data_IF_195071093626
#
_entry.id   IF_195071093626
#
_cell.length_a   1.000
_cell.length_b   1.000
_cell.length_c   1.000
_cell.angle_alpha   90.00
_cell.angle_beta   90.00
_cell.angle_gamma   90.00
#
_symmetry.space_group_name_H-M   'P 1'
#
loop_
_entity.id
_entity.type
_entity.pdbx_description
1 polymer ?
#
# COMPACT_ATOMS: atom_id res chain seq x y z
N UNK A 1 43.92 -36.23 -4.10
CA UNK A 1 43.27 -34.93 -2.94
C UNK A 1 41.92 -34.68 -3.85
N UNK A 2 40.57 -35.61 -2.72
CA UNK A 2 39.32 -35.46 -2.94
C UNK A 2 38.61 -34.05 -3.22
N UNK A 3 38.66 -32.88 -3.50
CA UNK A 3 38.17 -32.14 -3.13
C UNK A 3 36.40 -32.10 -3.04
N UNK A 4 36.70 -31.83 -1.16
CA UNK A 4 35.26 -32.12 -0.48
C UNK A 4 34.48 -30.75 -1.57
N UNK A 5 33.40 -31.41 -2.13
CA UNK A 5 32.08 -30.51 -2.76
C UNK A 5 30.99 -30.31 -1.61
N UNK A 6 31.46 -28.86 -0.80
CA UNK A 6 30.59 -28.63 -0.26
C UNK A 6 29.06 -28.05 -1.09
N UNK A 7 28.38 -28.97 -0.55
CA UNK A 7 27.29 -28.47 -1.09
C UNK A 7 26.21 -27.28 -1.36
N UNK A 8 26.12 -26.38 -2.20
CA UNK A 8 26.03 -25.20 -2.37
C UNK A 8 24.29 -25.01 -1.67
N UNK A 9 23.95 -24.59 -0.13
CA UNK A 9 22.87 -24.16 0.24
C UNK A 9 21.94 -23.45 -0.59
N UNK A 10 21.14 -24.15 -1.61
CA UNK A 10 20.17 -23.90 -2.23
C UNK A 10 19.10 -22.61 -1.86
N UNK A 11 19.70 -21.53 -1.57
CA UNK A 11 19.31 -20.38 -0.99
C UNK A 11 17.51 -20.63 -2.02
N UNK A 12 16.25 -20.90 -1.35
CA UNK A 12 15.20 -20.65 -1.35
C UNK A 12 14.17 -19.20 -1.98
N UNK A 13 13.81 -19.05 -3.72
CA UNK A 13 13.51 -17.32 -4.12
C UNK A 13 12.85 -16.62 -3.04
N UNK A 14 12.04 -17.22 -2.02
CA UNK A 14 11.47 -16.68 -1.17
C UNK A 14 12.64 -16.00 -0.25
N UNK A 15 13.19 -16.68 0.30
CA UNK A 15 14.30 -16.01 1.39
C UNK A 15 15.01 -14.91 0.75
N UNK A 16 15.17 -15.06 -0.57
CA UNK A 16 16.37 -14.34 -1.80
C UNK A 16 15.57 -13.07 -1.63
N UNK A 17 13.89 -12.88 -2.11
CA UNK A 17 13.54 -11.71 -1.81
C UNK A 17 13.14 -11.08 -0.72
N UNK A 18 13.04 -11.92 0.42
CA UNK A 18 12.48 -11.52 1.67
C UNK A 18 14.56 -10.51 2.12
N UNK A 19 15.37 -10.81 1.81
CA UNK A 19 16.81 -10.16 2.13
C UNK A 19 17.28 -9.44 1.65
N UNK A 20 16.51 -9.33 0.41
CA UNK A 20 16.57 -8.44 -1.10
C UNK A 20 15.87 -6.83 -0.54
N UNK A 21 14.59 -7.08 -0.06
CA UNK A 21 13.61 -6.00 0.96
C UNK A 21 14.34 -5.31 1.79
N UNK A 22 14.80 -6.31 2.66
CA UNK A 22 15.12 -5.77 4.18
C UNK A 22 16.39 -5.05 3.91
N UNK A 23 17.73 -5.75 3.08
CA UNK A 23 19.24 -4.99 2.51
C UNK A 23 18.84 -3.89 1.51
N UNK A 24 17.81 -3.57 1.43
CA UNK A 24 17.82 -2.17 0.32
C UNK A 24 17.06 -1.24 0.76
N UNK A 25 17.16 0.10 0.82
CA UNK A 25 16.68 1.34 1.02
C UNK A 25 15.32 1.18 0.95
N UNK A 26 14.26 -0.13 0.23
CA UNK A 26 12.81 -0.07 0.35
C UNK A 26 12.17 0.05 1.11
N UNK A 27 12.93 -1.11 2.20
CA UNK A 27 11.62 -1.50 3.26
C UNK A 27 12.07 0.32 4.07
N UNK A 28 13.12 0.47 4.22
CA UNK A 28 13.00 1.90 4.90
C UNK A 28 12.79 2.91 4.54
N UNK A 29 12.08 3.30 3.13
CA UNK A 29 11.59 4.33 2.57
C UNK A 29 10.07 3.80 3.00
N UNK A 30 9.86 2.94 2.70
CA UNK A 30 8.23 2.40 2.90
C UNK A 30 7.94 2.59 4.59
N UNK A 31 8.73 2.11 5.28
CA UNK A 31 8.40 2.61 6.93
C UNK A 31 8.71 3.86 7.36
N UNK A 32 9.47 4.79 6.60
CA UNK A 32 9.89 5.76 6.64
C UNK A 32 9.03 7.07 6.54
N UNK A 33 8.05 6.91 5.44
CA UNK A 33 6.98 7.64 5.18
C UNK A 33 5.46 7.62 5.77
N UNK A 34 5.46 5.79 5.70
CA UNK A 34 3.87 5.61 6.71
C UNK A 34 4.42 6.64 8.17
N UNK A 35 5.50 6.30 8.77
CA UNK A 35 5.98 6.40 10.41
C UNK A 35 5.75 7.86 10.27
N UNK A 36 6.41 8.52 8.96
CA UNK A 36 6.81 10.01 9.22
C UNK A 36 5.00 10.70 9.06
N UNK A 37 4.29 10.59 8.30
CA UNK A 37 2.81 10.71 8.30
C UNK A 37 2.42 10.38 9.71
N UNK A 38 2.08 9.26 9.96
CA UNK A 38 2.02 9.09 11.04
C UNK A 38 2.12 9.97 12.59
N UNK A 39 3.07 10.51 12.17
CA UNK A 39 3.94 11.15 13.83
C UNK A 39 3.31 12.79 13.28
N UNK A 40 3.26 12.94 11.46
CA UNK A 40 3.02 14.35 11.74
C UNK A 40 1.58 14.62 11.49
N UNK A 41 0.77 14.03 10.78
CA UNK A 41 -0.63 14.44 10.88
C UNK A 41 -1.75 15.00 11.91
N UNK A 42 -0.93 13.83 13.24
CA UNK A 42 -2.20 14.04 14.68
C UNK A 42 -1.39 15.58 14.82
N UNK A 43 -0.52 16.17 15.06
CA UNK A 43 0.64 17.05 15.05
C UNK A 43 0.11 18.48 14.44
N UNK A 44 -0.09 17.94 13.43
CA UNK A 44 -0.39 19.01 12.30
C UNK A 44 -1.91 19.36 12.16
N UNK A 45 -2.93 18.55 12.82
CA UNK A 45 -4.46 18.75 12.92
C UNK A 45 -4.43 19.50 14.34
N UNK A 46 -3.24 19.09 15.44
CA UNK A 46 -3.65 19.52 17.03
C UNK A 46 -2.94 21.17 16.41
N UNK A 47 -2.51 21.54 15.92
CA UNK A 47 -1.78 23.29 15.54
C UNK A 47 -2.01 23.52 14.31
N UNK A 48 -3.21 23.06 13.80
CA UNK A 48 -3.76 23.85 12.69
C UNK A 48 -4.26 25.04 12.32
N UNK A 49 -4.57 25.79 13.73
CA UNK A 49 -5.38 26.73 13.77
C UNK A 49 -3.78 27.96 14.08
N UNK A 50 -3.00 27.54 14.48
CA UNK A 50 -1.57 28.52 14.83
C UNK A 50 -0.94 28.18 13.51
N UNK A 51 -0.52 27.18 12.62
CA UNK A 51 0.06 27.12 11.57
C UNK A 51 -0.83 28.12 10.86
N UNK A 52 -1.96 28.08 10.54
CA UNK A 52 -2.96 28.80 9.28
C UNK A 52 -2.89 29.95 9.38
N UNK A 53 -2.87 30.52 11.31
CA UNK A 53 -2.74 32.44 11.08
C UNK A 53 -1.22 32.36 11.12
N UNK A 54 -0.27 31.99 10.91
CA UNK A 54 0.89 32.27 10.73
C UNK A 54 1.19 32.48 9.32
N UNK A 55 0.00 31.69 8.42
CA UNK A 55 0.18 31.63 7.08
C UNK A 55 -0.40 33.47 6.71
N UNK A 56 -2.15 33.46 7.63
CA UNK A 56 -2.64 34.36 6.98
C UNK A 56 -2.12 35.87 7.76
N UNK A 57 -0.98 35.68 8.16
CA UNK A 57 -0.14 37.12 8.26
C UNK A 57 -1.21 37.78 9.81
N UNK A 58 -1.24 37.10 10.64
CA UNK A 58 -1.97 37.14 11.97
C UNK A 58 -3.61 37.30 11.83
N UNK A 59 -4.24 37.06 10.67
CA UNK A 59 -5.29 36.91 10.83
C UNK A 59 -5.74 35.90 11.84
N UNK A 60 -6.78 35.94 12.60
CA UNK A 60 -6.80 34.76 13.89
C UNK A 60 -8.06 34.05 12.99
N UNK A 61 -7.55 32.69 12.44
CA UNK A 61 -8.34 32.08 12.17
C UNK A 61 -9.20 30.93 13.16
N UNK A 62 -10.39 30.77 12.73
CA UNK A 62 -11.10 30.56 14.65
C UNK A 62 -11.72 28.96 13.52
N UNK A 63 -10.47 28.11 13.84
CA UNK A 63 -10.72 26.74 13.60
C UNK A 63 -11.76 26.45 14.61
N UNK A 64 -12.84 24.72 14.40
CA UNK A 64 -13.20 23.84 15.46
C UNK A 64 -12.50 23.29 15.84
N UNK A 65 -12.38 22.62 17.59
CA UNK A 65 -11.50 22.21 17.78
C UNK A 65 -11.23 20.96 17.03
N UNK A 66 -9.90 20.34 17.13
CA UNK A 66 -9.36 19.25 16.30
C UNK A 66 -10.11 18.18 16.95
N UNK A 67 -10.63 17.17 16.54
CA UNK A 67 -11.23 15.70 16.84
C UNK A 67 -10.32 14.81 16.85
N UNK A 68 -10.86 13.94 17.12
CA UNK A 68 -9.23 12.58 17.41
C UNK A 68 -10.03 12.07 15.95
N UNK A 69 -10.81 11.41 15.71
CA UNK A 69 -11.16 11.11 14.67
C UNK A 69 -10.84 11.91 13.13
N UNK A 70 -11.30 12.92 13.27
CA UNK A 70 -10.04 14.47 12.22
C UNK A 70 -8.65 13.74 11.82
N UNK A 71 -8.43 13.51 13.04
CA UNK A 71 -6.72 13.66 12.89
C UNK A 71 -5.91 12.25 12.41
N UNK A 72 -7.17 11.07 12.49
CA UNK A 72 -6.69 10.25 11.96
C UNK A 72 -7.19 10.13 10.55
N UNK A 73 -8.18 10.63 10.02
CA UNK A 73 -8.80 10.77 8.84
C UNK A 73 -7.81 11.80 7.76
N UNK A 74 -7.33 12.22 7.93
CA UNK A 74 -6.07 13.55 7.83
C UNK A 74 -5.16 12.59 7.35
N UNK A 75 -4.32 11.60 8.14
CA UNK A 75 -3.28 10.71 8.24
C UNK A 75 -3.89 9.46 7.39
N UNK A 76 -5.30 9.17 7.27
CA UNK A 76 -5.15 8.01 6.09
C UNK A 76 -5.50 8.71 4.45
N UNK A 77 -5.78 9.83 4.92
CA UNK A 77 -5.67 10.76 3.36
C UNK A 77 -4.34 11.13 2.98
N UNK A 78 -3.13 11.17 3.94
CA UNK A 78 -2.20 11.85 3.36
C UNK A 78 -0.91 10.20 3.21
N UNK A 79 -1.46 9.43 3.91
CA UNK A 79 -0.58 7.75 3.81
C UNK A 79 -1.58 7.16 2.38
N UNK A 80 -2.70 7.39 2.51
CA UNK A 80 -3.19 6.87 1.21
C UNK A 80 -2.39 7.55 -0.30
N UNK A 81 -2.15 9.07 -0.65
CA UNK A 81 -1.46 9.36 -1.55
C UNK A 81 -0.32 9.42 -1.70
N UNK A 82 0.52 9.74 -0.33
CA UNK A 82 1.92 10.11 -0.33
C UNK A 82 2.63 8.55 -0.05
N UNK A 83 1.92 7.56 1.20
CA UNK A 83 1.96 6.48 1.00
C UNK A 83 2.22 5.16 -0.37
N UNK A 84 1.35 5.07 -1.21
CA UNK A 84 0.54 4.61 -2.39
C UNK A 84 1.41 4.67 -3.37
N UNK A 85 2.08 6.10 -3.32
CA UNK A 85 3.33 6.62 -4.35
C UNK A 85 4.19 5.55 -4.28
N UNK A 86 4.55 5.76 -2.74
CA UNK A 86 6.18 5.28 -2.79
C UNK A 86 6.04 3.60 -3.00
N UNK A 87 5.00 2.84 -2.11
CA UNK A 87 4.49 1.45 -2.17
C UNK A 87 5.03 1.44 -3.97
N UNK A 88 3.96 1.84 -4.16
CA UNK A 88 4.07 1.61 -5.97
C UNK A 88 5.09 1.85 -6.64
N UNK A 89 6.11 2.59 -6.57
CA UNK A 89 7.55 2.60 -7.29
C UNK A 89 8.21 1.78 -6.11
N UNK A 90 8.03 1.13 -4.94
CA UNK A 90 9.18 0.01 -4.51
C UNK A 90 8.39 -1.52 -5.01
N UNK A 91 6.80 -1.50 -5.30
CA UNK A 91 6.46 -2.64 -5.81
C UNK A 91 6.94 -2.99 -7.38
N UNK A 92 6.90 -1.80 -8.24
CA UNK A 92 7.11 -1.63 -9.81
C UNK A 92 8.93 -2.28 -10.31
N UNK A 93 9.50 -1.34 -9.08
CA UNK A 93 10.79 -1.62 -9.00
C UNK A 93 11.14 -3.03 -8.52
N UNK A 94 10.58 -3.99 -7.94
CA UNK A 94 10.70 -5.28 -7.43
C UNK A 94 10.11 -6.29 -9.00
N UNK A 95 9.04 -5.80 -9.89
CA UNK A 95 8.68 -6.35 -10.71
C UNK A 95 9.75 -6.45 -11.92
N UNK A 96 10.44 -5.29 -12.06
CA UNK A 96 11.23 -4.36 -13.73
C UNK A 96 12.13 -5.89 -13.98
N UNK A 97 11.83 -6.81 -14.90
CA UNK A 97 12.84 -8.19 -14.74
C UNK A 97 13.91 -7.62 -15.87
N UNK A 98 13.18 -6.98 -17.46
CA UNK A 98 13.90 -6.22 -18.53
C UNK A 98 15.15 -5.06 -17.93
N UNK A 99 15.33 -4.73 -16.71
CA UNK A 99 16.20 -3.43 -16.79
C UNK A 99 17.68 -4.07 -16.76
N UNK A 100 17.73 -5.22 -16.45
CA UNK A 100 18.70 -5.64 -16.67
C UNK A 100 19.14 -6.85 -17.50
N UNK A 101 19.86 -6.51 -18.71
CA UNK A 101 20.49 -7.46 -19.60
C UNK A 101 20.44 -8.97 -19.72
N UNK A 102 20.41 -9.78 -19.70
CA UNK A 102 20.87 -11.14 -19.40
C UNK A 102 20.24 -12.07 -18.15
N UNK A 103 19.49 -11.30 -17.56
CA UNK A 103 18.58 -11.72 -16.27
C UNK A 103 17.32 -12.63 -16.67
N UNK A 104 16.62 -11.62 -17.92
CA UNK A 104 15.30 -12.23 -18.36
C UNK A 104 15.81 -13.60 -18.96
N UNK A 105 17.12 -13.46 -19.91
CA UNK A 105 17.37 -14.99 -20.51
C UNK A 105 17.67 -16.05 -19.79
N UNK A 106 18.03 -15.58 -18.56
CA UNK A 106 18.21 -16.93 -17.69
C UNK A 106 17.21 -16.95 -16.85
N UNK A 107 16.02 -16.25 -16.36
CA UNK A 107 15.17 -16.85 -16.18
C UNK A 107 14.19 -17.59 -16.99
N UNK A 108 14.11 -17.23 -18.34
CA UNK A 108 13.45 -17.94 -19.37
C UNK A 108 14.02 -19.14 -19.34
N UNK A 109 15.14 -19.66 -19.48
CA UNK A 109 16.24 -21.26 -19.54
C UNK A 109 15.87 -21.71 -18.35
N UNK A 110 15.55 -21.33 -16.74
CA UNK A 110 15.84 -22.20 -15.90
C UNK A 110 15.23 -22.31 -14.78
N UNK A 111 13.39 -21.39 -15.21
CA UNK A 111 12.73 -21.26 -14.21
C UNK A 111 11.26 -22.41 -14.72
N UNK A 112 10.78 -23.31 -14.83
CA UNK A 112 9.62 -24.23 -14.88
C UNK A 112 8.32 -23.47 -14.74
N UNK A 113 8.21 -22.53 -13.96
CA UNK A 113 7.14 -21.64 -14.10
C UNK A 113 7.30 -20.03 -13.12
N UNK A 114 6.71 -18.61 -14.07
CA UNK A 114 6.54 -17.52 -14.09
C UNK A 114 6.15 -17.24 -12.55
N UNK A 115 5.37 -18.25 -11.79
CA UNK A 115 4.71 -18.20 -10.76
C UNK A 115 5.57 -18.08 -9.43
N UNK A 116 6.47 -18.89 -9.63
CA UNK A 116 7.90 -19.31 -8.74
C UNK A 116 8.65 -17.83 -8.82
N UNK A 117 8.19 -16.99 -9.65
CA UNK A 117 9.26 -15.73 -9.53
C UNK A 117 8.13 -14.85 -9.17
N UNK A 118 7.00 -14.49 -9.60
CA UNK A 118 5.97 -13.53 -8.75
C UNK A 118 5.84 -13.30 -7.88
N UNK A 119 5.21 -14.89 -7.22
CA UNK A 119 4.89 -15.12 -6.01
C UNK A 119 5.61 -14.76 -4.64
N UNK A 120 6.79 -14.80 -4.59
CA UNK A 120 7.66 -13.93 -3.74
C UNK A 120 7.36 -12.75 -3.64
N UNK A 121 8.01 -12.08 -4.98
CA UNK A 121 8.02 -10.69 -4.92
C UNK A 121 6.64 -10.22 -4.56
N UNK A 122 5.47 -10.80 -4.97
CA UNK A 122 4.05 -9.83 -4.56
C UNK A 122 4.34 -10.28 -2.87
N UNK A 123 4.45 -11.48 -2.59
CA UNK A 123 4.42 -11.75 -0.94
C UNK A 123 5.21 -10.62 -0.24
N UNK A 124 6.72 -10.30 -0.82
CA UNK A 124 7.55 -9.98 -0.10
C UNK A 124 7.10 -8.03 0.28
N UNK A 125 6.74 -7.74 -0.84
CA UNK A 125 6.19 -6.45 -1.44
C UNK A 125 4.72 -5.51 -0.72
N UNK A 126 4.06 -6.70 -0.91
CA UNK A 126 2.46 -6.62 -0.05
C UNK A 126 2.71 -6.50 1.12
N UNK A 127 4.06 -7.48 1.89
CA UNK A 127 4.19 -7.63 3.25
C UNK A 127 4.70 -6.66 3.66
N UNK A 128 5.65 -5.97 3.46
CA UNK A 128 6.27 -4.79 3.38
C UNK A 128 5.41 -3.68 3.54
N UNK A 129 4.38 -3.22 2.55
CA UNK A 129 3.25 -1.93 2.33
C UNK A 129 2.64 -2.08 3.31
N UNK A 130 2.20 -3.57 4.09
CA UNK A 130 1.20 -3.99 5.00
C UNK A 130 1.65 -3.21 6.65
N UNK A 131 2.98 -3.94 6.72
CA UNK A 131 3.37 -3.53 7.55
C UNK A 131 3.78 -2.29 8.05
N UNK A 132 4.36 -1.49 7.36
CA UNK A 132 4.92 -0.26 7.07
C UNK A 132 3.66 0.96 7.75
N UNK A 133 2.47 0.14 6.62
CA UNK A 133 1.37 1.00 6.97
C UNK A 133 0.80 0.57 8.21
N UNK A 134 0.90 -0.67 8.88
CA UNK A 134 0.08 -0.70 10.44
C UNK A 134 1.28 -0.16 11.12
N UNK A 135 2.01 0.38 10.74
CA UNK A 135 3.48 1.10 11.67
C UNK A 135 3.14 2.41 11.92
N UNK A 136 2.76 2.62 10.92
CA UNK A 136 2.20 4.42 10.35
C UNK A 136 0.86 4.48 11.41
N UNK A 137 0.05 3.75 11.01
CA UNK A 137 -0.93 4.08 11.66
C UNK A 137 -0.90 3.60 13.46
N UNK A 138 -0.65 2.98 14.02
CA UNK A 138 -0.24 2.57 14.95
C UNK A 138 0.78 4.20 15.62
N UNK A 139 1.59 4.91 15.02
CA UNK A 139 1.82 5.95 15.52
C UNK A 139 0.99 7.04 15.28
N UNK A 140 0.22 7.04 14.18
CA UNK A 140 -0.98 8.21 14.44
C UNK A 140 -1.96 8.18 15.13
N UNK A 141 -1.91 6.86 15.59
CA UNK A 141 -3.21 6.46 17.19
C UNK A 141 -2.47 6.55 18.20
N UNK A 142 -0.89 6.50 18.61
CA UNK A 142 -0.46 6.97 19.91
C UNK A 142 -0.32 8.22 19.55
N UNK A 143 -0.20 8.92 18.60
CA UNK A 143 0.39 10.25 19.20
C UNK A 143 -1.05 11.23 19.21
N UNK A 144 -2.13 10.60 18.40
CA UNK A 144 -3.87 11.01 18.70
C UNK A 144 -3.72 10.86 19.69
N UNK A 145 -3.96 9.88 20.28
CA UNK A 145 -4.20 9.50 21.60
C UNK A 145 -3.85 10.71 22.77
N UNK A 146 -2.33 11.02 22.67
CA UNK A 146 -1.53 11.60 23.53
C UNK A 146 -2.16 13.35 23.29
N UNK A 147 -2.34 13.88 21.79
CA UNK A 147 -1.88 14.96 22.20
C UNK A 147 -4.05 15.30 21.63
N UNK A 148 -4.69 14.93 21.75
CA UNK A 148 -5.96 15.09 21.03
C UNK A 148 -7.44 14.52 22.32
N UNK A 149 -7.01 13.32 21.89
CA UNK A 149 -8.13 12.04 22.89
C UNK A 149 -8.02 10.82 22.87
N UNK A 150 -8.89 9.98 22.87
CA UNK A 150 -8.85 8.76 23.39
C UNK A 150 -9.68 8.23 21.87
N UNK A 151 -9.36 7.27 21.66
CA UNK A 151 -10.05 6.92 19.73
C UNK A 151 -9.92 5.10 20.70
N UNK A 152 -11.19 4.64 19.98
CA UNK A 152 -11.72 2.76 20.04
C UNK A 152 -10.93 2.47 18.73
N UNK A 153 -10.35 1.68 19.91
CA UNK A 153 -9.32 0.82 18.90
C UNK A 153 -9.97 -0.63 18.26
N UNK A 154 -11.36 -0.99 18.43
CA UNK A 154 -11.75 -2.21 17.61
C UNK A 154 -12.48 -1.76 16.37
N UNK A 155 -12.92 -0.52 16.33
CA UNK A 155 -13.17 -0.05 15.03
C UNK A 155 -11.74 0.35 14.04
N UNK A 156 -10.69 0.78 14.91
CA UNK A 156 -9.41 0.69 14.17
C UNK A 156 -8.76 -0.26 13.93
N UNK A 157 -8.66 -1.75 14.49
CA UNK A 157 -7.95 -2.58 13.96
C UNK A 157 -8.99 -2.82 12.67
N UNK A 158 -10.11 -3.06 13.14
CA UNK A 158 -10.68 -3.51 11.72
C UNK A 158 -10.47 -2.86 10.54
N UNK A 159 -10.93 -1.44 10.81
CA UNK A 159 -10.02 -0.44 9.57
C UNK A 159 -9.12 -0.54 8.88
N UNK A 160 -7.52 -1.05 9.81
CA UNK A 160 -6.64 -1.93 9.36
C UNK A 160 -6.35 -2.41 9.08
N UNK A 161 -7.42 -3.99 8.87
CA UNK A 161 -7.20 -4.97 8.00
C UNK A 161 -8.07 -4.75 6.57
N UNK A 162 -9.29 -4.13 6.48
CA UNK A 162 -9.62 -3.58 5.45
C UNK A 162 -8.52 -2.45 4.58
N UNK A 163 -7.84 -1.83 5.24
CA UNK A 163 -7.00 -1.16 4.16
C UNK A 163 -6.10 -1.91 3.71
N UNK A 164 -5.28 -3.03 4.70
CA UNK A 164 -4.33 -4.17 4.52
C UNK A 164 -4.63 -4.69 3.22
N UNK A 165 -6.49 -5.30 3.15
CA UNK A 165 -6.80 -6.03 1.57
C UNK A 165 -6.26 -5.12 0.91
N UNK A 166 -6.47 -3.32 0.90
CA UNK A 166 -6.37 -2.58 -0.72
C UNK A 166 -5.00 -2.38 -0.68
N UNK A 167 -4.13 -2.64 0.04
CA UNK A 167 -2.66 -2.45 0.16
C UNK A 167 -2.08 -3.85 -1.26
N UNK A 168 -2.69 -4.64 -0.43
CA UNK A 168 -2.40 -5.86 -1.51
C UNK A 168 -3.00 -5.84 -3.07
N UNK A 169 -3.85 -5.16 -3.34
CA UNK A 169 -4.94 -5.17 -3.93
C UNK A 169 -4.14 -4.19 -5.16
N UNK A 170 -3.49 -3.15 -4.66
CA UNK A 170 -2.59 -1.91 -5.11
C UNK A 170 -0.95 -2.55 -5.54
N UNK A 171 -0.39 -3.47 -4.79
CA UNK A 171 0.43 -4.35 -5.13
C UNK A 171 0.10 -5.16 -6.61
N UNK A 172 -0.86 -5.57 -6.60
CA UNK A 172 -1.90 -6.65 -7.83
C UNK A 172 -1.74 -6.21 -8.92
N UNK A 173 -2.15 -4.66 -8.24
CA UNK A 173 -2.50 -3.57 -10.06
C UNK A 173 -0.86 -3.90 -10.49
N UNK A 174 -0.24 -2.98 -9.32
CA UNK A 174 1.46 -2.97 -9.73
C UNK A 174 1.76 -3.98 -10.98
N UNK A 175 1.69 -4.91 -10.28
CA UNK A 175 2.14 -6.23 -10.71
C UNK A 175 1.70 -6.57 -12.62
N UNK A 176 0.44 -6.35 -12.20
CA UNK A 176 -0.01 -6.08 -13.73
C UNK A 176 0.32 -5.40 -14.49
N UNK A 177 0.38 -3.58 -14.19
CA UNK A 177 1.06 -2.53 -15.50
C UNK A 177 2.10 -2.73 -15.59
N UNK A 178 3.38 -3.34 -14.49
CA UNK A 178 4.82 -3.82 -15.00
C UNK A 178 4.55 -4.91 -16.32
N UNK A 179 3.75 -5.39 -16.56
CA UNK A 179 3.82 -6.83 -17.30
C UNK A 179 3.06 -6.42 -18.00
N UNK A 180 2.49 -5.66 -18.72
CA UNK A 180 1.79 -4.64 -19.94
C UNK A 180 3.15 -3.63 -20.19
N UNK A 181 3.77 -3.40 -19.93
CA UNK A 181 4.88 -2.28 -19.80
C UNK A 181 6.28 -2.71 -19.70
N UNK A 182 7.29 -2.28 -20.37
CA UNK A 182 8.42 -2.05 -20.61
C UNK A 182 9.26 -1.20 -18.96
N UNK A 183 8.68 0.42 -19.14
CA UNK A 183 9.29 1.31 -18.40
C UNK A 183 8.62 0.87 -17.18
N UNK A 184 9.32 1.25 -16.26
CA UNK A 184 9.30 1.05 -14.71
C UNK A 184 8.09 2.30 -14.38
N UNK A 185 8.73 3.85 -15.22
CA UNK A 185 8.11 4.55 -15.01
C UNK A 185 6.56 4.32 -15.53
N UNK A 186 6.55 4.46 -16.65
CA UNK A 186 5.21 3.78 -16.91
C UNK A 186 4.24 3.29 -16.18
N UNK A 187 4.66 1.98 -15.70
CA UNK A 187 3.84 1.28 -14.87
C UNK A 187 3.75 1.69 -13.60
N UNK A 188 4.42 2.40 -13.17
CA UNK A 188 3.81 3.80 -11.69
C UNK A 188 3.04 4.50 -12.47
N UNK A 189 3.15 5.18 -13.64
CA UNK A 189 2.13 6.11 -13.63
C UNK A 189 0.65 5.64 -13.94
N UNK A 190 0.34 3.69 -14.62
CA UNK A 190 -0.42 3.79 -15.12
C UNK A 190 -1.33 3.49 -13.96
N UNK A 191 -0.31 2.32 -12.61
CA UNK A 191 -0.95 2.10 -11.27
C UNK A 191 -1.58 3.40 -10.66
N UNK A 192 -0.75 4.40 -10.50
CA UNK A 192 -1.64 5.37 -9.83
C UNK A 192 -2.45 6.04 -10.29
N UNK A 193 -2.50 6.30 -11.54
CA UNK A 193 -3.65 6.63 -12.48
C UNK A 193 -4.97 5.75 -12.26
N UNK A 194 -4.84 4.50 -12.07
CA UNK A 194 -6.06 3.43 -11.39
C UNK A 194 -6.19 3.52 -10.44
N UNK A 195 -5.82 3.29 -9.39
CA UNK A 195 -5.22 3.74 -7.96
C UNK A 195 -6.12 5.56 -7.19
N UNK A 196 -5.50 6.44 -7.92
CA UNK A 196 -5.40 7.79 -7.54
C UNK A 196 -6.10 8.39 -8.43
N UNK A 197 -7.04 8.04 -9.50
CA UNK A 197 -8.01 8.68 -10.37
C UNK A 197 -8.84 7.85 -10.63
N UNK A 198 -8.91 6.84 -11.33
CA UNK A 198 -10.23 5.69 -12.01
C UNK A 198 -10.66 5.32 -11.49
N UNK A 199 -10.08 4.37 -10.00
CA UNK A 199 -10.95 4.34 -8.88
C UNK A 199 -11.53 4.99 -8.10
N UNK A 200 -11.07 6.09 -7.13
CA UNK A 200 -11.77 7.18 -6.30
C UNK A 200 -13.17 7.71 -7.43
N UNK A 201 -12.74 7.86 -8.88
CA UNK A 201 -14.28 8.43 -9.29
C UNK A 201 -15.14 7.26 -9.96
N UNK A 202 -15.17 6.15 -10.03
CA UNK A 202 -15.86 4.84 -9.85
C UNK A 202 -16.46 5.02 -8.40
N UNK A 203 -16.27 5.12 -7.45
CA UNK A 203 -16.35 5.49 -5.95
C UNK A 203 -17.29 7.12 -5.75
N UNK A 204 -17.20 7.83 -6.59
CA UNK A 204 -18.60 8.91 -6.73
C UNK A 204 -19.85 8.38 -6.78
N UNK A 205 -20.32 6.98 -8.00
CA UNK A 205 -21.62 6.45 -8.06
C UNK A 205 -21.69 6.03 -6.82
N UNK A 206 -23.18 6.67 -6.86
CA UNK A 206 -23.73 5.58 -5.20
C UNK A 206 -24.04 4.62 -5.37
N UNK A 207 -24.03 4.12 -6.20
CA UNK A 207 -24.90 2.50 -6.71
C UNK A 207 -23.88 1.65 -6.44
N UNK A 208 -22.48 1.56 -6.73
CA UNK A 208 -21.44 0.80 -6.40
C UNK A 208 -20.21 1.32 -5.60
N UNK A 209 -20.98 2.48 -5.30
CA UNK A 209 -19.23 3.68 -4.21
C UNK A 209 -18.98 2.33 -2.98
N UNK A 210 -20.44 1.24 -2.41
CA UNK A 210 -19.34 0.16 -1.42
C UNK A 210 -18.95 -0.79 -1.94
N UNK A 211 -18.90 -0.94 -3.48
CA UNK A 211 -18.03 -2.06 -3.75
C UNK A 211 -16.62 -1.65 -4.64
N UNK A 212 -16.17 -0.27 -4.59
CA UNK A 212 -14.91 0.09 -5.28
C UNK A 212 -14.18 0.09 -3.92
N UNK A 213 -13.10 -0.98 -4.05
CA UNK A 213 -11.96 -1.48 -3.31
C UNK A 213 -11.48 -0.08 -2.47
N UNK A 214 -11.52 1.06 -3.04
CA UNK A 214 -11.04 2.36 -2.38
C UNK A 214 -12.01 2.93 -1.37
N UNK A 215 -13.00 2.33 -1.07
CA UNK A 215 -13.71 2.24 0.20
C UNK A 215 -13.38 1.85 1.71
N UNK A 216 -12.40 0.59 1.42
CA UNK A 216 -11.35 0.42 2.09
C UNK A 216 -10.23 0.79 2.75
N UNK A 217 -9.81 2.32 2.19
CA UNK A 217 -8.70 2.83 2.47
C UNK A 217 -9.16 3.73 4.15
N UNK A 218 -10.66 4.10 3.59
CA UNK A 218 -11.14 5.61 4.42
C UNK A 218 -11.62 4.37 5.93
N UNK A 219 -11.85 2.98 5.58
CA UNK A 219 -12.63 1.91 6.21
C UNK A 219 -11.74 2.53 7.71
N UNK A 220 -10.79 2.81 8.27
CA UNK A 220 -9.80 2.85 9.94
C UNK A 220 -10.46 4.26 10.29
N UNK A 221 -10.98 5.18 9.37
CA UNK A 221 -11.21 6.88 9.40
C UNK A 221 -12.81 6.68 9.97
N UNK A 222 -13.57 5.94 9.28
CA UNK A 222 -15.30 5.88 8.98
C UNK A 222 -15.31 5.01 10.10
N UNK A 223 -14.89 4.06 10.14
CA UNK A 223 -15.23 2.53 12.22
C UNK A 223 -15.04 3.79 13.21
N UNK A 224 -14.14 4.59 12.92
CA UNK A 224 -13.67 5.49 14.61
C UNK A 224 -14.57 6.31 14.37
N UNK A 225 -14.58 7.45 13.67
CA UNK A 225 -15.44 8.52 13.63
C UNK A 225 -17.12 8.38 13.41
N UNK A 226 -17.65 7.02 12.75
CA UNK A 226 -19.34 6.80 12.83
C UNK A 226 -19.16 5.25 13.06
N UNK A 227 -19.14 4.88 14.02
CA UNK A 227 -19.18 3.46 14.04
C UNK A 227 -20.54 2.74 14.38
N UNK A 228 -21.80 3.71 14.22
CA UNK A 228 -23.39 3.72 14.11
C UNK A 228 -23.82 3.49 12.73
N UNK A 229 -22.83 4.14 12.15
CA UNK A 229 -23.52 4.27 10.90
C UNK A 229 -22.33 3.15 9.67
N UNK A 230 -21.34 2.97 9.79
CA UNK A 230 -20.38 2.09 9.17
C UNK A 230 -20.06 1.21 10.11
N UNK A 231 -20.69 -0.12 10.41
CA UNK A 231 -20.31 -1.32 10.58
C UNK A 231 -19.65 -2.14 9.38
N UNK A 232 -18.64 -3.29 9.90
CA UNK A 232 -18.00 -3.87 8.98
C UNK A 232 -18.84 -4.21 7.89
N UNK A 233 -19.81 -4.63 8.01
CA UNK A 233 -20.71 -5.49 6.95
C UNK A 233 -20.63 -4.58 5.63
N UNK A 234 -20.27 -2.89 5.63
CA UNK A 234 -20.65 -2.22 5.04
C UNK A 234 -19.76 -1.69 3.78
N UNK A 235 -18.44 -2.76 5.12
CA UNK A 235 -17.19 -3.10 4.10
C UNK A 235 -16.83 -4.22 3.45
N UNK A 236 -17.90 -5.35 3.55
CA UNK A 236 -17.75 -6.54 2.91
C UNK A 236 -17.58 -6.89 1.57
N UNK A 237 -18.33 -6.00 0.63
CA UNK A 237 -18.55 -5.74 -0.75
C UNK A 237 -17.57 -5.51 -0.87
N UNK A 238 -16.48 -3.91 -0.93
CA UNK A 238 -15.53 -4.02 -1.33
C UNK A 238 -13.95 -4.84 -0.85
N UNK A 239 -14.01 -5.44 0.31
CA UNK A 239 -13.21 -6.80 0.41
C UNK A 239 -13.08 -7.88 -0.35
N UNK A 240 -14.88 -8.14 -0.52
CA UNK A 240 -15.06 -9.04 -1.56
C UNK A 240 -14.42 -9.00 -3.37
N UNK A 241 -14.65 -7.56 -3.46
CA UNK A 241 -14.13 -6.97 -4.63
C UNK A 241 -12.63 -6.67 -4.69
N UNK A 242 -12.18 -6.12 -3.85
CA UNK A 242 -10.48 -5.92 -4.01
C UNK A 242 -9.75 -7.10 -4.22
N UNK A 243 -10.64 -8.53 -3.10
CA UNK A 243 -9.82 -9.40 -2.83
C UNK A 243 -9.87 -10.37 -4.21
N UNK A 244 -11.11 -10.37 -5.31
CA UNK A 244 -11.41 -11.46 -6.19
C UNK A 244 -10.38 -10.41 -6.95
N UNK A 245 -10.84 -9.24 -7.63
CA UNK A 245 -9.82 -8.40 -8.59
C UNK A 245 -8.44 -8.62 -8.50
N UNK A 246 -7.85 -8.47 -6.82
CA UNK A 246 -5.99 -8.42 -6.65
C UNK A 246 -6.13 -10.16 -7.30
N UNK A 247 -6.91 -11.07 -7.14
CA UNK A 247 -6.10 -12.15 -7.44
C UNK A 247 -6.62 -12.53 -9.28
N UNK A 248 -7.63 -11.96 -9.72
CA UNK A 248 -7.56 -11.90 -11.23
C UNK A 248 -6.39 -11.04 -11.66
N UNK A 249 -6.06 -9.73 -10.98
CA UNK A 249 -4.56 -8.99 -11.58
C UNK A 249 -3.34 -9.77 -11.73
N UNK A 250 -2.93 -10.36 -10.55
CA UNK A 250 -2.36 -11.26 -10.70
C UNK A 250 -1.99 -12.35 -11.56
N UNK A 251 -2.94 -13.04 -11.53
CA UNK A 251 -3.40 -14.45 -12.30
C UNK A 251 -3.10 -13.80 -13.88
N UNK A 252 -3.53 -12.08 -14.30
CA UNK A 252 -3.39 -11.75 -15.72
C UNK A 252 -2.00 -11.51 -15.81
N UNK A 253 -0.99 -11.11 -14.69
CA UNK A 253 0.25 -10.62 -14.84
C UNK A 253 1.18 -11.66 -14.89
N UNK A 254 0.82 -13.01 -14.45
CA UNK A 254 1.39 -13.69 -14.74
C UNK A 254 1.75 -14.44 -16.05
N UNK A 255 -0.15 -14.39 -16.76
CA UNK A 255 -0.34 -15.52 -18.12
C UNK A 255 0.09 -14.37 -19.04
N UNK A 256 0.49 -12.70 -18.87
CA UNK A 256 1.01 -11.39 -19.78
C UNK A 256 2.18 -12.07 -20.23
N UNK A 257 3.13 -12.31 -18.58
CA UNK A 257 4.34 -12.62 -18.84
C UNK A 257 4.92 -13.79 -19.51
N UNK A 258 4.03 -15.33 -19.25
CA UNK A 258 4.23 -16.10 -20.17
C UNK A 258 4.30 -15.84 -21.54
N UNK A 259 3.09 -15.03 -21.73
CA UNK A 259 3.17 -15.01 -23.39
C UNK A 259 3.80 -14.20 -24.12
N UNK A 260 4.69 -13.46 -23.30
CA UNK A 260 5.98 -12.78 -23.56
C UNK A 260 7.16 -13.55 -24.20
N UNK A 261 7.14 -14.89 -23.57
CA UNK A 261 8.35 -15.86 -24.06
C UNK A 261 8.10 -16.83 -25.07
N UNK A 262 6.72 -17.19 -25.24
CA UNK A 262 6.38 -17.38 -27.08
C UNK A 262 6.71 -16.31 -28.08
#
# INVERSE_FOLDING_TARGET
MTAATVPARRMSLWRLEWLRLVRTPRAVSLGAVFLATGLIEPVATKYASVLLSHVAHGTAVNLPKPTAAQALSSYVSEATIIGLIVLVAVAASAYNFDARPGLSAFFRTRVPSMWRVVAPRFAASAAAGVVAYLLGTLAAWYETRLLIGPLPAGGLLAGMLCAAVYLVFAVAVTALATSLTTSTVAAVGITLAILLAALPLLGTVNAISSWVPTALVGAPADLVASPSTYGLAHFVPALGVGAAAGALALAAAVRQLRARET
#
